data_IF_045722648847
#
_entry.id   IF_045722648847
#
_cell.length_a   1.000
_cell.length_b   1.000
_cell.length_c   1.000
_cell.angle_alpha   90.00
_cell.angle_beta   90.00
_cell.angle_gamma   90.00
#
_symmetry.space_group_name_H-M   'P 1'
#
loop_
_entity.id
_entity.type
_entity.pdbx_description
1 polymer ?
#
# COMPACT_ATOMS: atom_id res chain seq x y z
N UNK A 1 -22.62 -47.15 -59.43
CA UNK A 1 -21.39 -46.36 -58.59
C UNK A 1 -22.79 -45.97 -57.34
N UNK A 2 -22.95 -46.55 -56.07
CA UNK A 2 -23.60 -46.43 -54.82
C UNK A 2 -23.14 -45.80 -53.42
N UNK A 3 -21.55 -46.89 -53.54
CA UNK A 3 -20.43 -46.87 -51.91
C UNK A 3 -20.16 -45.39 -51.90
N UNK A 4 -19.53 -44.50 -52.69
CA UNK A 4 -19.24 -42.94 -52.49
C UNK A 4 -20.03 -42.21 -52.23
N UNK A 5 -21.49 -41.84 -52.79
CA UNK A 5 -22.52 -41.24 -52.04
C UNK A 5 -22.85 -41.22 -50.30
N UNK A 6 -22.62 -42.82 -50.15
CA UNK A 6 -22.69 -42.96 -48.91
C UNK A 6 -21.47 -42.59 -47.15
N UNK A 7 -20.42 -42.03 -48.09
CA UNK A 7 -19.11 -41.95 -47.50
C UNK A 7 -19.41 -39.92 -47.25
N UNK A 8 -19.71 -39.79 -48.04
CA UNK A 8 -20.07 -37.85 -48.14
C UNK A 8 -21.05 -37.70 -47.59
N UNK A 9 -22.41 -38.56 -47.25
CA UNK A 9 -23.21 -37.91 -46.26
C UNK A 9 -22.95 -38.59 -44.59
N UNK A 10 -22.28 -39.55 -44.39
CA UNK A 10 -21.39 -39.63 -43.08
C UNK A 10 -20.56 -39.16 -42.86
N UNK A 11 -20.11 -38.05 -43.43
CA UNK A 11 -19.39 -36.96 -43.49
C UNK A 11 -19.27 -35.60 -42.44
N UNK A 12 -21.05 -35.33 -43.22
CA UNK A 12 -21.37 -34.37 -42.69
C UNK A 12 -21.74 -34.18 -41.18
N UNK A 13 -22.41 -35.17 -40.48
CA UNK A 13 -22.55 -35.78 -39.56
C UNK A 13 -21.23 -35.50 -38.31
N UNK A 14 -19.88 -36.03 -38.93
CA UNK A 14 -18.52 -35.69 -38.88
C UNK A 14 -18.38 -34.40 -38.02
N UNK A 15 -18.44 -33.50 -39.21
CA UNK A 15 -18.53 -32.08 -39.38
C UNK A 15 -18.82 -31.08 -37.96
N UNK A 16 -20.36 -31.46 -38.12
CA UNK A 16 -20.92 -30.79 -37.04
C UNK A 16 -20.73 -31.25 -35.54
N UNK A 17 -20.41 -32.71 -35.41
CA UNK A 17 -19.50 -33.28 -34.05
C UNK A 17 -18.34 -32.30 -33.59
N UNK A 18 -17.34 -32.40 -34.86
CA UNK A 18 -15.96 -31.80 -34.79
C UNK A 18 -16.29 -30.21 -34.26
N UNK A 19 -17.21 -29.19 -34.56
CA UNK A 19 -17.60 -27.92 -34.52
C UNK A 19 -17.80 -27.63 -33.36
N UNK A 20 -18.86 -28.27 -32.80
CA UNK A 20 -19.17 -28.23 -31.30
C UNK A 20 -18.16 -28.64 -30.40
N UNK A 21 -17.44 -29.74 -30.79
CA UNK A 21 -16.16 -29.76 -29.31
C UNK A 21 -15.72 -28.75 -29.60
N UNK A 22 -15.02 -28.12 -30.98
CA UNK A 22 -14.16 -26.82 -31.06
C UNK A 22 -14.61 -25.53 -30.52
N UNK A 23 -15.87 -26.03 -30.54
CA UNK A 23 -16.98 -24.52 -30.06
C UNK A 23 -16.65 -24.32 -28.73
N UNK A 24 -17.26 -25.60 -28.13
CA UNK A 24 -17.41 -25.84 -26.40
C UNK A 24 -15.94 -25.69 -25.73
N UNK A 25 -14.91 -26.61 -26.41
CA UNK A 25 -13.60 -26.66 -25.88
C UNK A 25 -12.99 -25.02 -25.82
N UNK A 26 -13.03 -24.10 -26.82
CA UNK A 26 -12.69 -22.72 -27.18
C UNK A 26 -13.56 -21.85 -25.38
N UNK A 27 -14.42 -21.91 -25.91
CA UNK A 27 -15.82 -21.25 -24.55
C UNK A 27 -15.44 -21.59 -23.25
N UNK A 28 -15.22 -23.03 -22.81
CA UNK A 28 -14.42 -23.51 -21.56
C UNK A 28 -13.36 -22.71 -21.02
N UNK A 29 -12.20 -22.97 -22.22
CA UNK A 29 -10.66 -21.83 -22.03
C UNK A 29 -10.88 -20.48 -21.93
N UNK A 30 -11.79 -19.76 -23.02
CA UNK A 30 -12.19 -18.63 -22.49
C UNK A 30 -12.53 -18.16 -20.79
N UNK A 31 -13.80 -19.32 -20.48
CA UNK A 31 -14.38 -18.95 -19.53
C UNK A 31 -13.46 -18.81 -18.12
N UNK A 32 -12.58 -20.18 -18.61
CA UNK A 32 -11.36 -20.28 -17.69
C UNK A 32 -9.98 -19.50 -17.16
N UNK A 33 -9.88 -18.97 -18.24
CA UNK A 33 -9.03 -17.85 -18.68
C UNK A 33 -9.30 -16.88 -17.85
N UNK A 34 -10.86 -16.04 -17.98
CA UNK A 34 -11.40 -15.23 -17.21
C UNK A 34 -11.70 -15.44 -15.89
N UNK A 35 -11.87 -16.35 -15.46
CA UNK A 35 -11.75 -17.02 -13.90
C UNK A 35 -10.38 -16.83 -13.44
N UNK A 36 -9.32 -17.32 -14.25
CA UNK A 36 -8.23 -17.13 -13.20
C UNK A 36 -8.26 -15.78 -13.04
N UNK A 37 -7.70 -14.94 -14.54
CA UNK A 37 -7.56 -13.29 -14.58
C UNK A 37 -8.30 -12.89 -12.88
N UNK A 38 -9.47 -12.95 -12.83
CA UNK A 38 -10.31 -12.29 -11.43
C UNK A 38 -9.67 -12.87 -10.30
N UNK A 39 -9.51 -14.07 -10.41
CA UNK A 39 -8.93 -15.03 -8.72
C UNK A 39 -7.17 -14.88 -8.81
N UNK A 40 -7.02 -13.93 -10.17
CA UNK A 40 -5.14 -13.79 -9.77
C UNK A 40 -5.43 -12.16 -9.67
N UNK A 41 -6.20 -11.12 -9.45
CA UNK A 41 -6.43 -10.30 -9.09
C UNK A 41 -5.87 -9.80 -7.58
N UNK A 42 -5.10 -9.86 -7.11
CA UNK A 42 -4.59 -9.56 -5.55
C UNK A 42 -5.62 -8.66 -5.06
N UNK A 43 -6.37 -9.18 -3.87
CA UNK A 43 -7.05 -8.06 -3.20
C UNK A 43 -6.33 -6.88 -2.64
N UNK A 44 -7.50 -6.01 -2.29
CA UNK A 44 -6.92 -4.84 -1.84
C UNK A 44 -5.24 -4.25 -1.03
N UNK A 45 -4.39 -4.23 -1.20
CA UNK A 45 -3.07 -3.93 -0.74
C UNK A 45 -3.28 -3.57 1.18
N UNK A 46 -2.90 -4.94 1.83
CA UNK A 46 -3.26 -4.55 3.16
C UNK A 46 -2.32 -3.46 3.91
N UNK A 47 -3.30 -2.87 4.12
CA UNK A 47 -2.91 -1.17 4.84
C UNK A 47 -2.51 -1.37 6.45
N UNK A 48 -1.38 -1.63 6.38
CA UNK A 48 -1.57 -1.31 8.26
C UNK A 48 -2.19 -0.51 9.35
N UNK A 49 -2.96 -1.28 10.14
CA UNK A 49 -3.67 -0.10 11.41
C UNK A 49 -2.92 0.18 12.22
N UNK A 50 -2.49 1.27 11.92
CA UNK A 50 -1.68 1.49 13.51
C UNK A 50 -2.34 2.95 14.58
N UNK A 51 -2.03 2.83 15.08
CA UNK A 51 -3.22 3.81 16.24
C UNK A 51 -1.80 4.97 16.59
N UNK A 52 -1.62 6.17 16.27
CA UNK A 52 -0.23 7.02 16.57
C UNK A 52 -0.61 8.12 17.03
N UNK A 53 -0.39 8.66 18.55
CA UNK A 53 -0.17 10.42 19.12
C UNK A 53 0.76 10.63 18.46
N UNK A 54 0.28 11.83 18.45
CA UNK A 54 1.35 13.04 17.68
C UNK A 54 1.13 14.14 18.26
N UNK A 55 2.22 15.10 18.47
CA UNK A 55 2.23 16.50 19.25
C UNK A 55 3.39 17.15 18.47
N UNK A 56 3.60 18.54 19.10
CA UNK A 56 4.52 19.26 18.34
C UNK A 56 5.37 19.97 19.50
N UNK A 57 6.40 20.17 19.58
CA UNK A 57 7.26 21.12 20.71
C UNK A 57 8.15 22.15 20.22
N UNK A 58 7.17 23.49 19.52
CA UNK A 58 7.85 24.40 19.09
C UNK A 58 9.13 24.71 20.24
N UNK A 59 9.37 25.01 20.94
CA UNK A 59 10.23 25.62 21.72
C UNK A 59 11.69 24.52 21.45
N UNK A 60 11.39 23.52 21.02
CA UNK A 60 12.82 22.81 21.11
C UNK A 60 12.54 22.02 19.57
N UNK A 61 12.14 22.65 18.64
CA UNK A 61 11.61 22.30 16.90
C UNK A 61 11.06 20.56 16.59
N UNK A 62 10.69 20.09 17.82
CA UNK A 62 10.36 18.40 17.78
C UNK A 62 9.42 18.12 17.60
N UNK A 63 8.87 16.96 16.54
CA UNK A 63 7.70 16.97 16.63
C UNK A 63 8.19 15.24 17.18
N UNK A 64 6.60 15.07 17.88
CA UNK A 64 6.45 13.42 18.94
C UNK A 64 5.87 12.92 17.88
N UNK A 65 5.91 11.34 17.72
CA UNK A 65 5.09 10.07 17.49
C UNK A 65 5.27 9.27 18.06
N UNK A 66 4.00 8.78 19.03
CA UNK A 66 4.20 7.90 19.73
C UNK A 66 3.04 6.21 19.27
N UNK A 67 3.44 5.48 19.11
CA UNK A 67 1.98 4.08 18.82
C UNK A 67 2.02 3.90 20.11
N UNK A 68 0.69 4.19 20.23
CA UNK A 68 -0.58 4.11 21.15
C UNK A 68 -1.70 2.75 20.61
N UNK A 69 -1.54 2.11 20.04
CA UNK A 69 -1.62 0.71 19.24
C UNK A 69 -2.25 -0.18 17.97
N UNK A 70 -2.88 -0.74 17.91
CA UNK A 70 -3.08 -1.49 16.86
C UNK A 70 -1.83 -2.39 16.10
N UNK A 71 -1.73 -2.28 14.76
CA UNK A 71 -0.95 -3.53 14.22
C UNK A 71 0.82 -2.59 14.61
N UNK A 72 1.59 -3.67 14.56
CA UNK A 72 2.90 -3.11 14.79
C UNK A 72 3.77 -2.63 13.30
N UNK A 73 4.37 -1.89 13.04
CA UNK A 73 4.88 -1.31 11.65
C UNK A 73 6.17 -1.84 11.86
N UNK A 74 6.82 -2.48 10.72
CA UNK A 74 8.13 -2.70 10.26
C UNK A 74 9.10 -1.30 9.73
N UNK A 75 9.88 -0.62 10.60
CA UNK A 75 10.68 0.65 10.06
C UNK A 75 11.43 0.62 9.32
N UNK A 76 11.59 -0.92 8.54
CA UNK A 76 11.90 -0.86 6.96
C UNK A 76 11.06 -0.12 5.63
N UNK A 77 9.70 -1.05 6.22
CA UNK A 77 8.39 -0.29 5.34
C UNK A 77 7.60 1.07 5.60
N UNK A 78 8.43 1.41 6.70
CA UNK A 78 7.35 3.08 6.98
C UNK A 78 8.24 4.00 6.55
N UNK A 79 8.08 5.11 6.21
CA UNK A 79 8.28 6.66 5.51
C UNK A 79 7.62 7.81 5.84
N UNK A 80 7.91 8.55 6.59
CA UNK A 80 7.10 9.83 7.35
C UNK A 80 8.16 10.77 6.44
N UNK A 81 6.60 11.32 5.49
CA UNK A 81 6.78 12.82 5.29
C UNK A 81 6.38 13.32 6.19
N UNK A 82 6.71 14.72 6.23
CA UNK A 82 6.38 16.01 7.10
C UNK A 82 6.23 17.02 5.82
N UNK A 83 4.99 17.91 6.23
CA UNK A 83 5.09 18.97 5.16
C UNK A 83 4.69 20.37 6.06
N UNK A 84 5.74 21.43 5.95
CA UNK A 84 5.34 22.79 6.63
C UNK A 84 5.30 23.87 5.95
N UNK A 85 4.33 24.67 6.02
CA UNK A 85 4.37 25.43 5.52
C UNK A 85 3.99 25.04 3.56
N UNK A 86 3.58 24.34 3.33
CA UNK A 86 4.04 23.51 1.93
C UNK A 86 5.32 22.86 1.45
N UNK A 87 6.40 23.14 2.71
CA UNK A 87 7.95 22.57 2.10
C UNK A 87 7.34 20.99 2.45
N UNK A 88 8.10 20.21 1.79
CA UNK A 88 8.09 18.78 1.68
C UNK A 88 9.50 18.26 2.36
N UNK A 89 9.20 17.40 3.38
CA UNK A 89 10.64 16.94 4.12
C UNK A 89 9.95 15.50 3.97
N UNK A 90 11.37 14.35 3.93
CA UNK A 90 11.07 12.96 3.96
C UNK A 90 12.13 12.84 5.50
N UNK A 91 11.25 11.52 6.16
CA UNK A 91 12.58 11.38 6.77
C UNK A 91 12.17 9.42 6.86
N UNK A 92 13.52 9.12 6.17
CA UNK A 92 13.58 7.86 5.82
C UNK A 92 13.68 6.19 6.75
N UNK A 93 12.98 5.38 6.56
CA UNK A 93 12.76 4.34 7.08
C UNK A 93 14.48 3.79 8.05
N UNK A 94 15.79 4.55 7.44
CA UNK A 94 16.88 3.98 7.96
C UNK A 94 16.96 5.46 9.44
N UNK A 95 16.26 6.79 9.38
CA UNK A 95 16.37 7.56 10.58
C UNK A 95 15.21 6.85 11.72
N UNK A 96 14.26 6.54 10.83
CA UNK A 96 13.10 5.49 11.85
C UNK A 96 13.50 4.62 13.05
N UNK A 97 14.80 3.43 11.83
CA UNK A 97 15.17 2.43 12.76
C UNK A 97 16.36 3.05 13.72
N UNK A 98 17.21 4.03 13.05
CA UNK A 98 18.25 4.50 13.75
C UNK A 98 17.58 5.57 15.29
N UNK A 99 16.19 5.91 15.31
CA UNK A 99 15.85 6.75 16.23
C UNK A 99 15.19 5.69 17.16
N UNK A 100 14.52 4.79 16.91
CA UNK A 100 14.53 4.16 17.70
C UNK A 100 15.32 2.57 18.24
N UNK A 101 16.33 3.00 18.22
CA UNK A 101 17.35 2.62 18.66
C UNK A 101 18.08 0.90 18.14
N UNK A 102 17.92 1.18 16.28
CA UNK A 102 17.74 0.38 15.72
C UNK A 102 16.97 -1.27 15.89
N UNK A 103 15.81 -0.66 16.08
CA UNK A 103 14.26 -1.66 16.15
C UNK A 103 13.64 -1.89 14.70
N UNK A 104 13.62 -2.79 14.22
CA UNK A 104 13.07 -3.55 13.14
C UNK A 104 11.74 -3.10 13.09
N UNK A 105 11.04 -2.92 14.46
CA UNK A 105 9.08 -2.68 14.31
C UNK A 105 8.82 -1.06 15.43
N UNK A 106 7.96 -0.69 14.92
CA UNK A 106 7.77 0.51 15.89
C UNK A 106 6.45 -0.37 16.78
N UNK A 107 6.48 -0.47 18.13
CA UNK A 107 5.69 -1.17 18.80
C UNK A 107 4.97 -0.14 19.55
N UNK A 108 3.75 -0.97 20.47
CA UNK A 108 3.36 -0.22 21.43
C UNK A 108 3.96 0.69 22.38
N UNK A 109 4.11 2.14 22.75
CA UNK A 109 5.03 2.67 23.27
C UNK A 109 5.92 3.00 23.14
N UNK A 110 6.68 2.68 21.77
CA UNK A 110 7.45 3.15 21.09
C UNK A 110 7.19 4.73 20.55
N UNK A 111 8.28 5.57 20.47
CA UNK A 111 7.85 6.56 20.33
C UNK A 111 9.52 7.49 19.64
N UNK A 112 8.99 7.90 18.55
CA UNK A 112 9.59 8.93 17.23
C UNK A 112 9.95 10.20 17.78
N UNK A 113 10.96 10.66 17.91
CA UNK A 113 11.23 11.84 18.07
C UNK A 113 12.22 12.84 16.72
N UNK A 114 11.62 13.63 15.59
CA UNK A 114 12.44 14.07 15.12
C UNK A 114 12.23 15.47 14.81
N UNK A 115 13.43 16.07 15.52
CA UNK A 115 14.13 17.34 15.39
C UNK A 115 14.49 17.88 14.36
N UNK A 116 13.45 18.52 14.04
CA UNK A 116 13.76 19.43 12.24
C UNK A 116 14.56 20.59 12.07
N UNK A 117 14.70 21.07 13.00
CA UNK A 117 15.77 21.80 13.09
C UNK A 117 17.26 21.52 12.78
N UNK A 118 17.74 20.06 13.34
CA UNK A 118 19.07 19.77 13.30
C UNK A 118 18.88 18.49 12.14
N UNK A 119 17.45 18.07 11.54
CA UNK A 119 17.58 17.12 10.33
C UNK A 119 17.43 18.48 9.19
N UNK A 120 16.55 19.11 9.49
CA UNK A 120 16.46 19.93 8.15
C UNK A 120 16.62 21.03 7.94
N UNK A 121 16.98 21.87 9.46
CA UNK A 121 17.68 23.20 9.56
C UNK A 121 16.38 24.15 9.39
N UNK A 122 15.11 23.81 10.25
CA UNK A 122 13.79 23.97 9.98
C UNK A 122 13.35 24.40 11.41
N UNK A 123 12.67 25.68 11.82
CA UNK A 123 12.29 25.95 12.80
C UNK A 123 10.79 25.88 12.81
N UNK A 124 10.24 25.09 13.68
CA UNK A 124 8.61 25.24 13.67
C UNK A 124 8.15 26.28 14.83
N UNK A 125 7.35 27.33 14.13
CA UNK A 125 6.47 28.21 14.51
C UNK A 125 5.09 28.01 15.33
N UNK A 126 4.22 28.42 16.19
CA UNK A 126 3.44 27.56 16.84
C UNK A 126 1.93 28.11 15.55
N UNK A 127 2.21 29.22 15.13
CA UNK A 127 1.58 29.50 13.84
C UNK A 127 1.58 28.32 12.42
N UNK A 128 2.49 27.80 12.23
CA UNK A 128 3.32 27.29 11.21
C UNK A 128 1.97 26.04 11.02
N UNK A 129 1.90 25.55 9.65
CA UNK A 129 0.88 24.34 9.59
C UNK A 129 2.03 23.25 9.26
N UNK A 130 1.72 22.35 10.01
CA UNK A 130 2.41 20.56 9.79
C UNK A 130 1.35 19.74 9.52
N UNK A 131 1.65 18.75 8.52
CA UNK A 131 0.95 17.79 7.96
C UNK A 131 2.04 16.25 8.04
N UNK A 132 1.62 16.07 8.25
CA UNK A 132 2.53 14.76 8.56
C UNK A 132 1.43 13.29 8.32
N UNK A 133 2.45 12.61 7.13
CA UNK A 133 2.07 11.38 6.23
C UNK A 133 2.75 10.65 6.77
N UNK A 134 2.13 9.58 7.18
CA UNK A 134 3.13 8.02 7.59
C UNK A 134 2.51 7.07 6.36
N UNK A 135 3.83 6.51 5.64
CA UNK A 135 3.57 6.17 4.42
C UNK A 135 4.13 4.26 4.69
N UNK A 136 3.25 3.37 3.74
CA UNK A 136 3.68 2.47 3.85
C UNK A 136 4.44 2.22 2.82
N UNK A 137 5.76 2.17 2.22
CA UNK A 137 6.63 2.13 1.59
C UNK A 137 6.04 0.68 0.15
N UNK A 138 5.83 -0.29 0.51
CA UNK A 138 5.14 -1.61 -0.09
C UNK A 138 4.04 -1.28 -1.17
N UNK A 139 2.95 -0.69 -0.48
CA UNK A 139 2.19 -0.42 -1.21
C UNK A 139 2.11 0.98 -1.47
N UNK A 140 3.08 2.25 -1.09
CA UNK A 140 3.29 3.20 -1.33
C UNK A 140 1.55 3.73 -1.12
N UNK A 141 0.77 3.92 -0.32
CA UNK A 141 -0.01 4.51 0.58
C UNK A 141 -0.32 4.97 1.79
N UNK A 142 -0.51 5.91 1.57
CA UNK A 142 -0.95 6.73 3.11
C UNK A 142 -1.49 6.05 4.22
N UNK A 143 -1.57 5.39 5.28
CA UNK A 143 -2.05 4.79 6.09
C UNK A 143 -2.74 5.59 7.30
N UNK A 144 -2.06 6.96 7.35
CA UNK A 144 -2.34 7.53 8.58
C UNK A 144 -1.89 9.41 8.18
N UNK A 145 -2.82 10.13 8.02
CA UNK A 145 -2.63 11.65 7.88
C UNK A 145 -2.95 11.98 9.16
N UNK A 146 -1.90 13.04 9.39
CA UNK A 146 -1.88 13.77 10.85
C UNK A 146 -1.55 15.07 10.14
N UNK A 147 -2.76 16.13 10.78
CA UNK A 147 -2.55 17.84 10.67
C UNK A 147 -2.63 18.26 12.31
N UNK A 148 -1.51 18.70 12.33
CA UNK A 148 -0.68 19.26 13.66
C UNK A 148 -1.26 20.45 13.44
N UNK A 149 -1.64 21.30 14.12
CA UNK A 149 -1.46 22.54 14.72
C UNK A 149 -0.66 22.94 15.73
N UNK A 150 0.09 23.66 15.99
CA UNK A 150 0.93 23.91 17.04
C UNK A 150 0.05 24.73 18.26
N UNK A 151 -0.97 24.48 18.57
CA UNK A 151 -1.91 25.27 19.57
C UNK A 151 -2.89 24.66 20.32
N UNK A 152 -2.86 25.08 21.65
CA UNK A 152 -3.85 24.41 22.87
C UNK A 152 -3.80 22.88 23.19
N UNK A 153 -2.41 22.46 24.47
CA UNK A 153 -3.01 21.84 25.13
C UNK A 153 -2.74 23.03 26.32
#
# INVERSE_FOLDING_TARGET
MPEIKKFFKNSIAVSDVLGEILMTTVAVILIGSIAVSIFSYGGPDDIPRTQVNEWIDAETDKIYLENSGGEFIDTENLEIVVNVNGNRYTYSSSNISENLGNKNNWELGDRIEINTSSKWNLHIEEEDEVDMYLIDKPSKKVFQMLRLSAGEN
#
